data_IF_136750252573
#
_entry.id   IF_136750252573
#
_cell.length_a   1.000
_cell.length_b   1.000
_cell.length_c   1.000
_cell.angle_alpha   90.00
_cell.angle_beta   90.00
_cell.angle_gamma   90.00
#
_symmetry.space_group_name_H-M   'P 1'
#
loop_
_entity.id
_entity.type
_entity.pdbx_description
1 polymer ?
#
# COMPACT_ATOMS: atom_id res chain seq x y z
N UNK A 1 -7.13 14.99 -6.32
CA UNK A 1 -6.62 13.72 -6.44
C UNK A 1 -5.86 13.39 -4.58
N UNK A 2 -7.13 12.26 -4.03
CA UNK A 2 -6.66 11.50 -3.32
C UNK A 2 -5.21 11.17 -3.09
N UNK A 3 -4.45 11.21 -2.40
CA UNK A 3 -3.33 10.15 -1.67
C UNK A 3 -3.39 8.59 -1.96
N UNK A 4 -4.27 8.16 -1.59
CA UNK A 4 -4.86 6.68 -1.33
C UNK A 4 -5.18 6.41 -3.28
N UNK A 5 -5.66 7.44 -3.37
CA UNK A 5 -6.52 7.17 -5.28
C UNK A 5 -4.94 7.13 -6.29
N UNK A 6 -4.13 7.78 -5.55
CA UNK A 6 -2.80 8.18 -6.70
C UNK A 6 -2.15 7.07 -6.36
N UNK A 7 -1.76 6.39 -5.33
CA UNK A 7 -1.16 5.12 -5.18
C UNK A 7 -1.61 4.15 -5.76
N UNK A 8 -2.64 3.84 -5.49
CA UNK A 8 -3.81 3.15 -6.65
C UNK A 8 -3.45 2.86 -7.86
N UNK A 9 -3.54 4.00 -8.28
CA UNK A 9 -3.16 4.15 -9.93
C UNK A 9 -1.97 3.91 -10.09
N UNK A 10 -0.93 4.30 -9.52
CA UNK A 10 0.11 4.14 -10.02
C UNK A 10 0.54 2.41 -9.71
N UNK A 11 0.22 1.85 -8.42
CA UNK A 11 0.80 0.24 -8.05
C UNK A 11 -0.56 -0.33 -9.65
N UNK A 12 -1.78 0.02 -9.67
CA UNK A 12 -2.10 -0.68 -11.20
C UNK A 12 -1.74 -0.40 -12.47
N UNK A 13 -0.80 0.81 -12.67
CA UNK A 13 0.16 0.85 -13.76
C UNK A 13 1.21 0.23 -14.25
N UNK A 14 1.66 -0.57 -12.42
CA UNK A 14 3.23 -1.35 -12.95
C UNK A 14 2.66 -3.00 -13.23
N UNK A 15 1.18 -2.90 -13.01
CA UNK A 15 0.60 -4.58 -13.94
C UNK A 15 1.16 -5.85 -13.43
N UNK A 16 1.23 -6.13 -12.06
CA UNK A 16 2.31 -6.83 -11.43
C UNK A 16 0.78 -8.16 -11.50
N UNK A 17 1.41 -9.10 -12.09
CA UNK A 17 1.18 -10.31 -12.70
C UNK A 17 0.61 -11.32 -11.15
N UNK A 18 1.09 -10.57 -10.07
CA UNK A 18 0.93 -11.14 -8.53
C UNK A 18 -0.22 -10.67 -7.78
N UNK A 19 -0.59 -9.87 -8.20
CA UNK A 19 -1.68 -8.88 -7.84
C UNK A 19 -3.36 -9.00 -8.62
N UNK A 20 -3.75 -9.22 -7.86
CA UNK A 20 -5.42 -10.07 -8.69
C UNK A 20 -5.98 -8.19 -8.55
N UNK A 21 -6.30 -7.83 -7.40
CA UNK A 21 -6.92 -6.44 -6.82
C UNK A 21 -6.14 -5.77 -6.19
N UNK A 22 -6.72 -4.17 -6.40
CA UNK A 22 -6.33 -3.17 -5.41
C UNK A 22 -7.28 -2.13 -4.40
N UNK A 23 -7.62 -2.60 -4.04
CA UNK A 23 -8.59 -1.37 -3.37
C UNK A 23 -7.86 -0.29 -2.49
N UNK A 24 -8.79 0.76 -2.04
CA UNK A 24 -8.58 1.75 -1.36
C UNK A 24 -9.76 1.93 -0.47
N UNK A 25 -9.62 2.31 0.63
CA UNK A 25 -10.09 2.80 2.17
C UNK A 25 -10.86 0.93 2.09
N UNK A 26 -11.37 0.88 1.83
CA UNK A 26 -11.83 -0.85 2.50
C UNK A 26 -12.34 -1.73 1.45
N UNK A 27 -11.89 -3.12 1.62
CA UNK A 27 -12.39 -4.36 0.37
C UNK A 27 -13.49 -4.65 1.24
N UNK A 28 -14.87 -4.86 -0.44
CA UNK A 28 -16.11 -4.93 -0.64
C UNK A 28 -16.45 -6.11 0.05
N UNK A 29 -17.54 -5.95 1.05
CA UNK A 29 -17.92 -7.24 1.55
C UNK A 29 -17.81 -8.36 0.81
N UNK A 30 -18.53 -8.45 -0.44
CA UNK A 30 -18.53 -9.18 -0.90
C UNK A 30 -16.93 -10.01 -1.36
N UNK A 31 -15.61 -9.48 -1.10
CA UNK A 31 -14.83 -9.94 -1.71
C UNK A 31 -13.88 -9.80 0.05
N UNK A 32 -14.31 -9.69 1.02
CA UNK A 32 -13.58 -10.36 2.08
C UNK A 32 -13.42 -11.17 2.82
N UNK A 33 -14.14 -12.89 2.08
CA UNK A 33 -13.78 -13.45 2.30
C UNK A 33 -12.98 -14.71 1.13
N UNK A 34 -12.48 -13.90 0.25
CA UNK A 34 -11.68 -14.33 -1.14
C UNK A 34 -10.46 -14.64 0.06
N UNK A 35 -10.10 -15.70 -0.80
CA UNK A 35 -8.95 -16.40 -0.53
C UNK A 35 -7.91 -17.02 -0.92
N UNK A 36 -8.39 -16.82 -2.18
CA UNK A 36 -7.34 -17.66 -3.60
C UNK A 36 -7.01 -16.54 -3.95
N UNK A 37 -6.98 -14.86 -3.67
CA UNK A 37 -6.48 -13.97 -4.77
C UNK A 37 -5.53 -13.37 -3.51
N UNK A 38 -4.87 -12.42 -4.64
CA UNK A 38 -3.28 -11.50 -3.63
C UNK A 38 -4.13 -10.12 -3.93
N UNK A 39 -4.64 -9.47 -3.20
CA UNK A 39 -5.13 -8.32 -2.80
C UNK A 39 -4.46 -7.18 -2.17
N UNK A 40 -4.07 -6.16 -2.28
CA UNK A 40 -4.07 -5.05 -1.88
C UNK A 40 -4.96 -3.64 -1.44
N UNK A 41 -4.77 -3.43 0.04
CA UNK A 41 -5.44 -2.57 0.13
C UNK A 41 -4.75 -1.43 0.84
N UNK A 42 -5.36 0.19 0.60
CA UNK A 42 -4.61 1.33 0.94
C UNK A 42 -5.46 1.85 1.49
N UNK A 43 -5.21 2.46 2.55
CA UNK A 43 -5.74 3.34 3.71
C UNK A 43 -5.11 4.50 3.82
N UNK A 44 -5.34 5.59 4.76
CA UNK A 44 -4.91 6.39 5.46
C UNK A 44 -3.98 6.24 6.52
N UNK A 45 -2.97 6.61 6.78
CA UNK A 45 -2.03 6.79 7.73
C UNK A 45 -1.96 8.02 8.74
N UNK A 46 -1.09 8.69 8.03
CA UNK A 46 -0.81 10.25 8.63
C UNK A 46 -0.76 11.08 7.63
N UNK A 47 -1.03 12.69 7.95
CA UNK A 47 -1.11 13.57 7.19
C UNK A 47 -0.71 14.73 7.57
N UNK A 48 0.38 15.04 7.73
CA UNK A 48 1.51 15.92 7.98
C UNK A 48 1.76 17.59 7.06
N UNK A 49 1.50 18.75 7.69
CA UNK A 49 1.66 19.83 7.26
C UNK A 49 3.27 19.79 7.63
N UNK A 50 3.78 20.49 6.51
CA UNK A 50 5.62 20.81 6.24
C UNK A 50 6.19 21.99 5.80
N UNK A 51 7.02 22.29 6.05
CA UNK A 51 7.85 23.61 5.33
C UNK A 51 7.31 24.81 5.48
N UNK A 52 6.68 25.28 6.88
CA UNK A 52 6.05 26.44 7.52
C UNK A 52 6.82 27.70 6.97
N UNK A 53 6.51 28.73 6.64
CA UNK A 53 7.10 30.19 6.24
C UNK A 53 5.85 30.59 6.84
N UNK A 54 6.38 32.26 6.70
CA UNK A 54 5.41 33.54 7.44
C UNK A 54 3.92 33.70 6.71
N UNK A 55 3.75 32.98 5.51
CA UNK A 55 2.47 32.56 4.93
C UNK A 55 2.03 30.96 4.75
N UNK A 56 2.59 30.20 5.59
CA UNK A 56 1.66 28.78 5.71
C UNK A 56 2.46 27.66 5.49
N UNK A 57 1.96 26.56 5.72
CA UNK A 57 3.30 25.42 5.08
C UNK A 57 3.13 25.08 3.36
N UNK A 58 4.20 24.90 2.84
CA UNK A 58 4.68 24.96 1.70
C UNK A 58 4.47 23.23 1.01
N UNK A 59 4.31 22.34 1.98
CA UNK A 59 4.68 20.94 1.82
C UNK A 59 3.78 20.21 2.34
N UNK A 60 3.17 19.14 2.40
CA UNK A 60 2.42 17.80 2.99
C UNK A 60 2.88 16.77 3.06
N UNK A 61 3.67 15.83 3.96
CA UNK A 61 3.98 14.29 4.25
C UNK A 61 2.19 13.63 3.87
N UNK A 62 2.51 12.65 3.48
CA UNK A 62 1.32 11.72 3.30
C UNK A 62 1.98 10.72 3.81
N UNK A 63 1.11 9.83 4.46
CA UNK A 63 1.98 8.37 5.08
C UNK A 63 0.54 7.11 4.59
N UNK A 64 0.75 6.64 4.16
CA UNK A 64 -0.57 5.64 3.27
C UNK A 64 0.15 4.35 4.24
N UNK A 65 -1.06 3.53 4.45
CA UNK A 65 -0.83 1.91 5.27
C UNK A 65 -1.55 1.09 3.97
N UNK A 66 -0.26 0.41 3.39
CA UNK A 66 -0.34 -0.63 2.28
C UNK A 66 0.07 -2.25 2.84
N UNK A 67 -1.58 -3.09 3.16
CA UNK A 67 -1.95 -4.31 3.05
C UNK A 67 -1.70 -5.09 2.16
N UNK A 68 -1.20 -6.07 2.14
CA UNK A 68 -0.57 -7.03 1.08
C UNK A 68 -1.74 -8.05 1.76
N UNK A 69 -2.89 -8.90 0.84
CA UNK A 69 -3.89 -10.26 1.42
C UNK A 69 -3.09 -11.37 0.77
N UNK A 70 -2.21 -12.01 0.89
CA UNK A 70 -1.52 -13.17 0.18
C UNK A 70 -2.73 -14.40 -0.04
N UNK A 71 -2.88 -14.85 -1.25
CA UNK A 71 -3.23 -15.83 -0.88
C UNK A 71 -3.00 -17.39 -0.72
N UNK A 72 -4.10 -18.01 0.31
CA UNK A 72 -3.64 -18.92 0.78
C UNK A 72 -2.35 -20.07 -0.02
N UNK A 73 -2.69 -20.00 -0.66
CA UNK A 73 -1.22 -20.57 -1.86
C UNK A 73 -0.40 -20.13 -2.94
N UNK A 74 0.21 -19.18 -1.89
CA UNK A 74 0.68 -17.97 -3.74
C UNK A 74 1.65 -18.99 -4.29
N UNK A 75 1.24 -18.80 -5.50
CA UNK A 75 2.26 -19.27 -6.55
C UNK A 75 3.58 -18.99 -6.98
N UNK A 76 4.00 -17.66 -6.18
CA UNK A 76 5.68 -17.03 -5.95
C UNK A 76 6.16 -17.10 -5.36
N UNK A 77 7.14 -16.21 -4.87
CA UNK A 77 8.31 -15.62 -4.04
C UNK A 77 8.04 -14.41 -3.35
N UNK A 78 6.90 -14.48 -1.98
CA UNK A 78 6.34 -13.36 -1.97
C UNK A 78 7.36 -12.69 -0.99
N UNK A 79 8.62 -12.79 -0.62
CA UNK A 79 9.92 -11.90 -0.06
C UNK A 79 10.51 -11.13 -1.25
N UNK A 80 10.35 -12.17 -2.67
CA UNK A 80 10.98 -11.33 -3.89
C UNK A 80 9.89 -10.26 -4.21
N UNK A 81 8.95 -10.76 -3.83
CA UNK A 81 7.86 -9.54 -4.74
C UNK A 81 7.78 -8.42 -3.69
N UNK A 82 8.17 -8.75 -2.43
CA UNK A 82 8.06 -7.67 -1.44
C UNK A 82 9.28 -6.53 -1.66
N UNK A 83 10.08 -6.86 -2.36
CA UNK A 83 11.87 -6.09 -2.37
C UNK A 83 11.27 -5.70 -3.82
N UNK A 84 11.04 -6.02 -4.44
CA UNK A 84 10.19 -5.38 -5.70
C UNK A 84 9.54 -4.46 -5.95
N UNK A 85 8.40 -4.85 -4.91
CA UNK A 85 7.13 -3.62 -4.90
C UNK A 85 7.56 -2.57 -4.11
N UNK A 86 8.95 -2.30 -3.05
CA UNK A 86 9.18 -1.18 -2.63
C UNK A 86 9.90 -0.75 -3.09
N UNK A 87 11.10 -1.43 -4.09
CA UNK A 87 11.48 -1.08 -5.05
C UNK A 87 10.74 0.24 -6.16
N UNK A 88 9.62 -0.22 -6.84
CA UNK A 88 9.15 0.29 -7.30
C UNK A 88 8.39 1.60 -7.01
N UNK A 89 7.38 1.57 -5.87
CA UNK A 89 7.24 2.48 -5.37
C UNK A 89 7.86 3.81 -4.93
N UNK A 90 9.43 3.16 -3.93
CA UNK A 90 10.16 4.35 -4.35
C UNK A 90 10.93 5.21 -6.00
N UNK A 91 10.61 4.16 -6.71
CA UNK A 91 10.69 5.39 -8.03
C UNK A 91 9.74 5.81 -8.34
N UNK A 92 8.15 6.01 -8.02
CA UNK A 92 7.72 6.69 -7.78
C UNK A 92 7.16 7.58 -6.88
N UNK A 93 8.60 7.82 -6.38
CA UNK A 93 8.76 9.12 -4.88
C UNK A 93 7.63 8.36 -3.65
N UNK A 94 7.50 7.13 -3.42
CA UNK A 94 6.61 6.74 -2.17
C UNK A 94 7.95 5.94 -1.74
N UNK A 95 8.32 6.79 -0.28
CA UNK A 95 9.45 5.63 -0.05
C UNK A 95 9.06 5.19 1.45
N UNK A 96 9.76 3.75 1.83
CA UNK A 96 9.16 3.05 2.57
C UNK A 96 9.33 3.46 4.44
N UNK A 97 8.72 4.08 4.78
CA UNK A 97 8.62 4.36 6.22
C UNK A 97 9.00 2.85 7.37
N UNK A 98 8.08 2.06 6.89
CA UNK A 98 7.99 0.92 7.82
C UNK A 98 7.45 -0.27 7.47
N UNK A 99 8.22 -1.43 7.45
CA UNK A 99 7.76 -2.55 6.93
C UNK A 99 7.64 -3.74 8.27
N UNK A 100 6.44 -3.85 8.46
CA UNK A 100 5.98 -5.45 9.42
C UNK A 100 5.90 -6.63 9.12
N UNK A 101 6.66 -7.09 10.25
CA UNK A 101 6.63 -8.80 9.66
C UNK A 101 5.45 -9.36 9.29
N UNK A 102 5.20 -10.31 8.72
CA UNK A 102 3.89 -10.89 8.22
C UNK A 102 3.32 -11.69 9.66
N UNK A 103 2.03 -11.35 9.20
CA UNK A 103 1.09 -12.00 10.25
C UNK A 103 -0.30 -12.44 9.49
N UNK A 104 -0.85 -13.36 10.50
CA UNK A 104 -1.75 -13.88 9.74
C UNK A 104 -3.21 -14.16 10.89
N UNK A 105 -3.88 -13.68 9.17
CA UNK A 105 -5.09 -13.07 9.11
C UNK A 105 -5.88 -13.93 10.00
N UNK A 106 -6.52 -13.86 11.26
CA UNK A 106 -7.25 -15.11 12.39
C UNK A 106 -8.80 -15.36 11.19
N UNK A 107 -9.52 -14.68 10.29
CA UNK A 107 -10.76 -14.98 9.83
C UNK A 107 -10.42 -15.66 8.65
N UNK A 108 -9.18 -15.98 7.55
CA UNK A 108 -9.39 -16.07 6.51
C UNK A 108 -7.75 -16.54 6.98
N UNK A 109 -7.43 -16.92 7.30
CA UNK A 109 -5.96 -17.66 7.43
C UNK A 109 -5.02 -17.17 6.42
N UNK A 110 -5.06 -15.98 5.55
CA UNK A 110 -4.15 -15.58 4.94
C UNK A 110 -3.07 -15.12 5.46
N UNK A 111 -1.96 -14.24 4.98
CA UNK A 111 -0.77 -14.19 5.30
C UNK A 111 -0.94 -12.97 4.74
N UNK A 112 -0.46 -11.66 6.28
CA UNK A 112 -1.16 -10.43 5.08
C UNK A 112 0.85 -9.94 5.46
N UNK A 113 0.92 -9.08 4.60
CA UNK A 113 2.19 -8.08 5.13
C UNK A 113 1.69 -6.88 4.73
N UNK A 114 2.37 -5.77 5.51
CA UNK A 114 1.71 -4.48 5.87
C UNK A 114 3.06 -3.67 5.87
N UNK A 115 2.90 -2.34 5.25
CA UNK A 115 3.87 -1.91 4.85
C UNK A 115 3.42 -0.47 4.76
N UNK A 116 4.36 0.72 5.46
CA UNK A 116 3.68 2.12 5.59
C UNK A 116 5.17 2.62 4.35
N UNK A 117 4.13 3.62 3.54
CA UNK A 117 4.57 4.75 2.34
C UNK A 117 4.42 6.04 2.83
N UNK A 118 5.42 6.86 2.54
CA UNK A 118 4.80 7.88 2.43
C UNK A 118 5.84 9.02 1.29
N UNK A 119 5.09 9.69 0.80
CA UNK A 119 5.52 10.60 -0.07
C UNK A 119 5.24 12.59 0.61
N UNK A 120 6.19 13.44 -0.03
CA UNK A 120 6.01 15.04 0.15
C UNK A 120 5.21 15.39 -1.44
N UNK A 121 4.21 16.12 -0.92
CA UNK A 121 3.25 16.80 -1.89
C UNK A 121 4.12 18.41 -1.66
N UNK A 122 4.45 18.87 -2.56
CA UNK A 122 4.40 20.56 -2.76
C UNK A 122 3.32 20.81 -3.02
N UNK A 123 2.90 22.29 -2.65
CA UNK A 123 1.99 23.27 -2.63
C UNK A 123 2.44 24.42 -3.16
#
# INVERSE_FOLDING_TARGET
>A
MSATSDLKKYIQSMKYSEINKVYQVNIPIEDQDIVDTNTILITEAIMENDDYSNNGFHSITQTLEVQVFYALHPNFDTEEFEIKFMKDLENGEWRTVRSDPHIIDPDTNQTVKLFYFERVKYI
#
